data_IF_651596288928
#
_entry.id   IF_651596288928
#
_cell.length_a   1.000
_cell.length_b   1.000
_cell.length_c   1.000
_cell.angle_alpha   90.00
_cell.angle_beta   90.00
_cell.angle_gamma   90.00
#
_symmetry.space_group_name_H-M   'P 1'
#
loop_
_entity.id
_entity.type
_entity.pdbx_description
1 polymer ?
#
# COMPACT_ATOMS: atom_id res chain seq x y z
N UNK A 1 14.95 32.22 54.29
CA UNK A 1 14.16 33.47 54.14
C UNK A 1 12.56 33.13 53.10
N UNK A 2 11.82 33.10 53.89
CA UNK A 2 10.32 33.08 53.46
C UNK A 2 9.92 32.79 51.84
N UNK A 3 9.60 31.99 51.51
CA UNK A 3 7.79 31.95 50.93
C UNK A 3 6.96 33.40 50.08
N UNK A 4 6.33 33.00 48.67
CA UNK A 4 4.90 32.95 49.09
C UNK A 4 4.54 32.20 47.60
N UNK A 5 3.66 31.28 48.21
CA UNK A 5 2.89 30.70 47.01
C UNK A 5 1.51 31.85 46.49
N UNK A 6 0.97 31.66 44.98
CA UNK A 6 -0.42 31.49 44.98
C UNK A 6 -0.97 30.93 43.92
N UNK A 7 -1.55 30.01 44.21
CA UNK A 7 -3.09 29.20 43.43
C UNK A 7 -4.11 30.22 43.53
N UNK A 8 -4.59 30.49 41.74
CA UNK A 8 -5.40 30.63 41.60
C UNK A 8 -6.58 29.84 40.62
N UNK A 9 -7.58 29.01 40.70
CA UNK A 9 -8.97 28.87 40.61
C UNK A 9 -9.27 29.12 38.91
N UNK A 10 -9.64 27.99 38.79
CA UNK A 10 -10.65 27.63 37.60
C UNK A 10 -12.03 28.56 37.60
N UNK A 11 -13.10 28.37 36.83
CA UNK A 11 -14.59 28.36 36.83
C UNK A 11 -14.75 27.11 35.57
N UNK A 12 -15.45 25.78 36.42
CA UNK A 12 -16.50 25.33 35.27
C UNK A 12 -17.82 25.69 34.71
N UNK A 13 -17.98 26.30 33.67
CA UNK A 13 -19.03 26.06 32.46
C UNK A 13 -19.73 24.99 32.13
N UNK A 14 -20.88 24.26 32.62
CA UNK A 14 -22.08 23.36 32.00
C UNK A 14 -22.78 24.42 31.65
N UNK A 15 -23.46 24.15 31.06
CA UNK A 15 -24.71 23.84 30.30
C UNK A 15 -24.91 24.15 28.77
N UNK A 16 -25.57 22.74 28.40
CA UNK A 16 -27.06 23.07 28.18
C UNK A 16 -27.49 22.95 26.61
N UNK A 17 -28.02 22.07 25.60
CA UNK A 17 -28.82 21.47 24.99
C UNK A 17 -29.39 22.67 23.60
N UNK A 18 -29.25 21.72 22.29
CA UNK A 18 -30.48 22.15 22.14
C UNK A 18 -30.30 21.69 20.19
N UNK A 19 -30.42 20.70 19.72
CA UNK A 19 -30.73 20.24 18.36
C UNK A 19 -32.12 20.16 17.96
N UNK A 20 -31.97 21.54 17.00
CA UNK A 20 -33.52 21.56 16.10
C UNK A 20 -33.49 20.60 15.26
N UNK A 21 -35.04 20.18 14.37
CA UNK A 21 -35.48 19.04 14.11
C UNK A 21 -35.35 18.98 12.35
N UNK A 22 -35.48 17.29 11.91
CA UNK A 22 -35.89 17.11 10.78
C UNK A 22 -36.87 17.76 10.26
N UNK A 23 -37.05 17.94 8.80
CA UNK A 23 -38.39 18.27 8.03
C UNK A 23 -37.94 17.65 7.27
N UNK A 24 -38.43 16.34 6.63
CA UNK A 24 -39.26 15.46 6.21
C UNK A 24 -40.29 16.47 4.96
N UNK A 25 -40.03 16.52 3.60
CA UNK A 25 -40.94 17.24 2.75
C UNK A 25 -41.09 16.38 1.82
N UNK A 26 -41.97 15.59 1.68
CA UNK A 26 -42.64 14.45 0.58
C UNK A 26 -43.66 15.49 -0.08
N UNK A 27 -42.97 15.75 -1.42
CA UNK A 27 -44.67 16.01 -2.44
C UNK A 27 -44.42 15.48 -3.66
N UNK A 28 -45.77 14.61 -3.10
CA UNK A 28 -46.27 13.76 -5.02
C UNK A 28 -46.59 14.98 -5.30
N UNK A 29 -46.31 14.84 -6.89
CA UNK A 29 -47.81 15.90 -7.96
C UNK A 29 -47.44 15.09 -9.54
N UNK A 30 -48.57 14.15 -9.69
CA UNK A 30 -48.11 13.31 -11.08
C UNK A 30 -48.60 13.99 -12.24
N UNK A 31 -47.62 13.72 -12.73
CA UNK A 31 -48.13 14.00 -14.81
C UNK A 31 -49.37 15.63 -15.12
N UNK A 32 -48.87 16.05 -16.41
CA UNK A 32 -49.29 15.04 -18.11
C UNK A 32 -48.36 15.21 -18.69
N UNK A 33 -48.31 14.19 -19.43
CA UNK A 33 -48.12 13.63 -20.91
C UNK A 33 -48.65 15.03 -21.92
N UNK A 34 -47.74 15.40 -22.86
CA UNK A 34 -47.88 15.92 -23.48
C UNK A 34 -47.09 15.75 -24.87
N UNK A 35 -47.70 14.85 -26.20
CA UNK A 35 -47.08 14.39 -27.29
C UNK A 35 -46.60 15.40 -28.26
N UNK A 36 -45.44 15.56 -28.51
CA UNK A 36 -44.72 16.21 -29.34
C UNK A 36 -43.47 15.22 -30.32
N UNK A 37 -44.35 15.11 -31.99
CA UNK A 37 -43.94 14.33 -32.59
C UNK A 37 -42.66 15.23 -33.27
N UNK A 38 -41.34 15.33 -32.77
CA UNK A 38 -39.98 16.30 -33.61
C UNK A 38 -39.52 15.07 -34.38
N UNK A 39 -39.76 14.53 -35.69
CA UNK A 39 -38.94 13.83 -36.88
C UNK A 39 -37.25 14.63 -37.06
N UNK A 40 -36.24 14.01 -36.26
CA UNK A 40 -35.59 14.47 -36.44
C UNK A 40 -34.67 13.03 -37.20
N UNK A 41 -33.88 13.58 -37.78
CA UNK A 41 -33.29 12.31 -39.22
C UNK A 41 -32.13 12.01 -38.43
N UNK A 42 -32.29 10.41 -38.20
CA UNK A 42 -31.31 9.45 -38.14
C UNK A 42 -29.65 9.01 -38.71
N UNK A 43 -28.82 9.75 -38.86
CA UNK A 43 -27.27 10.06 -39.40
C UNK A 43 -27.09 8.85 -38.59
N UNK A 44 -27.46 7.42 -38.44
CA UNK A 44 -26.81 6.26 -38.27
C UNK A 44 -25.45 5.88 -38.62
N UNK A 45 -24.24 6.64 -38.67
CA UNK A 45 -22.97 5.80 -38.78
C UNK A 45 -22.74 5.14 -37.82
N UNK A 46 -23.29 3.87 -38.05
CA UNK A 46 -22.85 2.79 -37.21
C UNK A 46 -21.26 2.56 -37.49
N UNK A 47 -20.58 3.06 -36.98
CA UNK A 47 -19.25 2.97 -36.38
C UNK A 47 -19.11 1.85 -35.70
N UNK A 48 -19.21 0.19 -36.15
CA UNK A 48 -18.88 -0.81 -35.83
C UNK A 48 -17.37 -1.16 -35.32
N UNK A 49 -17.13 -0.36 -33.91
CA UNK A 49 -16.26 -0.57 -33.27
C UNK A 49 -16.11 -1.99 -32.72
N UNK A 50 -14.93 -2.75 -34.27
CA UNK A 50 -14.75 -3.74 -33.35
C UNK A 50 -13.52 -4.10 -32.20
N UNK A 51 -14.44 -3.91 -31.50
CA UNK A 51 -13.27 -4.12 -29.88
C UNK A 51 -12.81 -5.67 -30.03
N UNK A 52 -11.62 -5.75 -30.23
CA UNK A 52 -11.49 -6.93 -29.47
C UNK A 52 -11.70 -7.79 -28.71
N UNK A 53 -12.25 -9.07 -28.62
CA UNK A 53 -12.41 -9.88 -27.80
C UNK A 53 -11.30 -9.88 -26.47
N UNK A 54 -11.97 -9.76 -24.89
CA UNK A 54 -11.86 -9.80 -23.57
C UNK A 54 -11.96 -11.17 -23.59
N UNK A 55 -10.31 -12.08 -22.71
CA UNK A 55 -10.85 -13.05 -22.17
C UNK A 55 -10.80 -12.55 -20.35
N UNK A 56 -11.66 -13.72 -20.14
CA UNK A 56 -11.43 -14.11 -18.55
C UNK A 56 -10.29 -14.77 -18.07
N UNK A 57 -9.86 -13.99 -16.88
CA UNK A 57 -8.53 -14.83 -16.09
C UNK A 57 -8.79 -16.20 -15.93
N UNK A 58 -7.70 -17.32 -16.25
CA UNK A 58 -8.00 -18.67 -15.91
C UNK A 58 -7.98 -18.81 -14.46
N UNK A 59 -8.08 -19.81 -14.27
CA UNK A 59 -8.51 -20.39 -12.42
C UNK A 59 -6.82 -20.03 -12.14
N UNK A 60 -5.80 -20.43 -12.67
CA UNK A 60 -4.37 -20.38 -12.14
C UNK A 60 -4.07 -18.77 -12.23
N UNK A 61 -4.59 -18.05 -13.34
CA UNK A 61 -4.25 -16.28 -13.24
C UNK A 61 -5.01 -15.90 -12.23
N UNK A 62 -6.34 -16.17 -11.80
CA UNK A 62 -6.83 -15.95 -10.87
C UNK A 62 -5.92 -16.44 -9.06
N UNK A 63 -5.71 -17.04 -9.01
CA UNK A 63 -4.72 -17.91 -7.99
C UNK A 63 -3.26 -17.29 -7.98
N UNK A 64 -2.59 -17.01 -8.86
CA UNK A 64 -1.45 -15.92 -9.15
C UNK A 64 -1.58 -14.84 -8.44
N UNK A 65 -2.71 -14.08 -8.88
CA UNK A 65 -3.17 -12.38 -8.41
C UNK A 65 -3.70 -12.35 -6.91
N UNK A 66 -4.23 -13.61 -6.72
CA UNK A 66 -4.57 -13.50 -6.04
C UNK A 66 -3.34 -13.83 -4.18
N UNK A 67 -2.58 -15.01 -4.84
CA UNK A 67 -1.66 -14.60 -3.98
C UNK A 67 -0.45 -13.23 -3.89
N UNK A 68 -0.37 -12.93 -5.29
CA UNK A 68 0.62 -11.52 -5.40
C UNK A 68 -0.20 -10.28 -4.45
N UNK A 69 -1.53 -10.26 -4.59
CA UNK A 69 -2.07 -9.00 -4.10
C UNK A 69 -1.79 -9.02 -2.31
N UNK A 70 -1.78 -10.35 -1.80
CA UNK A 70 -2.31 -10.84 -0.45
C UNK A 70 -0.22 -10.20 -0.01
N UNK A 71 0.33 -11.35 -0.47
CA UNK A 71 2.10 -10.68 0.02
C UNK A 71 2.51 -9.34 -0.44
N UNK A 72 2.00 -8.81 -1.16
CA UNK A 72 2.15 -7.11 -1.49
C UNK A 72 1.68 -6.65 -0.45
N UNK A 73 0.38 -6.73 -0.01
CA UNK A 73 -0.48 -6.20 1.01
C UNK A 73 0.48 -6.66 2.50
N UNK A 74 0.87 -7.63 2.72
CA UNK A 74 1.79 -7.99 3.84
C UNK A 74 3.43 -7.29 4.31
N UNK A 75 3.63 -7.36 2.61
CA UNK A 75 4.97 -6.72 2.57
C UNK A 75 4.79 -5.02 3.30
N UNK A 76 3.61 -4.27 2.56
CA UNK A 76 3.70 -3.00 2.60
C UNK A 76 3.74 -2.78 4.03
N UNK A 77 2.66 -3.72 4.98
CA UNK A 77 2.26 -3.40 6.26
C UNK A 77 3.47 -3.63 7.08
N UNK A 78 4.14 -4.49 6.29
CA UNK A 78 5.67 -4.61 7.27
C UNK A 78 6.70 -3.88 7.26
N UNK A 79 6.69 -2.95 5.92
CA UNK A 79 7.65 -1.56 5.90
C UNK A 79 7.00 -0.71 6.69
N UNK A 80 5.82 -0.08 7.00
CA UNK A 80 5.04 0.63 7.53
C UNK A 80 5.34 0.49 8.90
N UNK A 81 5.62 -0.76 9.28
CA UNK A 81 5.71 -1.06 11.02
C UNK A 81 7.50 -1.32 11.03
N UNK A 82 7.92 -1.37 10.17
CA UNK A 82 9.09 -1.23 10.53
C UNK A 82 10.03 -0.21 10.40
N UNK A 83 9.38 0.96 9.66
CA UNK A 83 9.91 2.24 9.64
C UNK A 83 9.29 3.40 10.90
N UNK A 84 7.84 2.68 11.32
CA UNK A 84 6.99 3.53 12.46
C UNK A 84 7.86 2.98 13.56
N UNK A 85 8.55 1.48 13.92
CA UNK A 85 9.36 1.27 15.12
C UNK A 85 10.83 1.98 15.12
N UNK A 86 11.50 1.96 13.56
CA UNK A 86 12.25 2.58 13.52
C UNK A 86 12.84 3.69 14.06
N UNK A 87 12.08 4.85 13.53
CA UNK A 87 11.64 5.87 13.62
C UNK A 87 12.29 6.79 14.60
N UNK A 88 11.70 6.28 16.03
CA UNK A 88 11.65 7.19 17.48
C UNK A 88 13.15 7.42 17.85
N UNK A 89 13.77 5.95 17.98
CA UNK A 89 15.43 5.37 18.25
C UNK A 89 16.21 6.38 18.01
N UNK A 90 16.54 6.29 16.09
CA UNK A 90 17.16 7.29 14.72
C UNK A 90 16.71 8.06 14.91
N UNK A 91 15.50 9.11 14.94
CA UNK A 91 15.81 10.51 15.18
C UNK A 91 15.66 10.74 16.91
N UNK A 92 15.74 10.30 17.75
CA UNK A 92 16.25 10.89 18.51
C UNK A 92 17.61 10.52 18.52
N UNK A 93 18.48 10.04 18.01
CA UNK A 93 20.49 9.72 18.04
C UNK A 93 20.19 10.37 17.01
N UNK A 94 19.61 10.73 15.58
CA UNK A 94 19.92 11.64 14.69
C UNK A 94 18.64 12.96 14.27
N UNK A 95 18.63 13.33 14.47
CA UNK A 95 17.28 14.52 14.46
C UNK A 95 17.35 15.14 12.98
N UNK A 96 18.23 14.74 12.28
CA UNK A 96 18.30 15.18 10.90
C UNK A 96 17.66 14.13 9.72
N UNK A 97 17.39 12.81 10.13
CA UNK A 97 16.64 11.98 9.80
C UNK A 97 15.25 11.81 9.63
N UNK A 98 14.82 12.77 10.56
CA UNK A 98 13.31 13.09 10.75
C UNK A 98 12.59 12.98 9.49
N UNK A 99 12.70 13.97 8.24
CA UNK A 99 11.88 14.14 7.08
C UNK A 99 12.40 13.02 6.30
N UNK A 100 13.41 12.60 5.99
CA UNK A 100 13.26 10.89 5.18
C UNK A 100 12.33 9.67 6.15
N UNK A 101 12.75 9.57 7.38
CA UNK A 101 11.55 8.42 7.99
C UNK A 101 10.30 8.93 8.37
N UNK A 102 10.02 10.28 7.90
CA UNK A 102 8.07 10.73 7.63
C UNK A 102 8.37 10.13 6.23
N UNK A 103 8.80 10.77 5.24
CA UNK A 103 8.84 10.84 4.19
C UNK A 103 8.40 9.01 3.73
N UNK A 104 9.61 8.22 3.83
CA UNK A 104 9.35 6.85 3.74
C UNK A 104 8.14 5.97 3.63
N UNK A 105 8.19 6.44 5.22
CA UNK A 105 6.61 6.17 5.93
C UNK A 105 5.53 6.17 5.45
N UNK A 106 5.26 7.51 4.88
CA UNK A 106 4.36 8.36 4.35
C UNK A 106 3.93 7.40 3.01
N UNK A 107 5.10 7.25 2.08
CA UNK A 107 4.86 6.26 0.86
C UNK A 107 4.54 5.42 1.13
N UNK A 108 5.18 4.11 1.93
CA UNK A 108 4.84 3.11 2.46
C UNK A 108 3.22 2.51 2.95
N UNK A 109 2.82 4.03 3.84
CA UNK A 109 1.12 4.26 3.94
C UNK A 109 0.21 4.15 2.86
N UNK A 110 0.90 4.94 1.69
CA UNK A 110 0.12 5.04 0.58
C UNK A 110 0.10 3.77 -0.03
N UNK A 111 0.99 3.15 0.00
CA UNK A 111 1.10 1.48 -0.65
C UNK A 111 0.02 0.70 -0.28
N UNK A 112 0.76 0.30 1.11
CA UNK A 112 -0.40 -0.16 2.00
C UNK A 112 -1.58 -0.07 1.76
N UNK A 113 -1.98 1.40 1.97
CA UNK A 113 -3.77 1.74 1.65
C UNK A 113 -3.97 1.28 0.07
N UNK A 114 -3.15 1.46 -1.33
CA UNK A 114 -3.17 0.84 -2.44
C UNK A 114 -3.65 -0.53 -2.16
N UNK A 115 -2.84 -1.31 -1.58
CA UNK A 115 -2.93 -2.78 -1.72
C UNK A 115 -4.26 -3.15 -0.55
N UNK A 116 -4.85 -2.79 0.48
CA UNK A 116 -6.04 -2.93 1.10
C UNK A 116 -7.04 -2.51 0.43
N UNK A 117 -7.37 -1.75 -0.45
CA UNK A 117 -8.33 -1.29 -1.43
C UNK A 117 -8.37 -2.59 -2.39
N UNK A 118 -7.12 -2.91 -2.42
CA UNK A 118 -7.10 -3.72 -4.12
C UNK A 118 -7.65 -5.54 -3.54
N UNK A 119 -7.50 -5.41 -2.23
CA UNK A 119 -7.67 -6.76 -1.80
C UNK A 119 -9.10 -6.59 -1.52
N UNK A 120 -9.97 -5.33 -0.68
CA UNK A 120 -11.73 -5.09 -1.10
C UNK A 120 -12.11 -5.23 -2.17
N UNK A 121 -11.65 -4.58 -3.38
CA UNK A 121 -12.14 -4.69 -4.48
C UNK A 121 -12.05 -6.10 -5.16
N UNK A 122 -11.41 -7.02 -5.00
CA UNK A 122 -11.05 -8.52 -5.18
C UNK A 122 -11.42 -9.10 -4.68
N UNK A 123 -11.73 -9.10 -3.26
CA UNK A 123 -12.10 -10.18 -2.30
C UNK A 123 -11.24 -10.91 -2.09
N UNK A 124 -10.12 -10.51 -1.93
CA UNK A 124 -8.80 -10.89 -1.48
C UNK A 124 -8.76 -11.11 -0.31
N UNK A 125 -8.49 -12.46 0.72
CA UNK A 125 -8.30 -11.91 2.11
C UNK A 125 -7.04 -12.14 2.31
N UNK A 126 -6.34 -11.45 3.22
CA UNK A 126 -5.23 -10.52 3.85
C UNK A 126 -4.55 -12.28 4.46
N UNK A 127 -3.33 -12.31 4.49
CA UNK A 127 -2.54 -13.64 4.70
C UNK A 127 -2.93 -13.81 6.44
N UNK A 128 -3.59 -15.36 6.58
CA UNK A 128 -3.79 -15.39 8.28
C UNK A 128 -2.33 -15.17 9.23
N UNK A 129 -1.35 -15.08 8.48
CA UNK A 129 -0.24 -14.58 9.65
C UNK A 129 0.02 -13.48 9.82
N UNK A 130 -0.69 -12.73 9.63
CA UNK A 130 -0.29 -10.93 9.80
C UNK A 130 -0.47 -10.07 11.11
N UNK A 131 -0.76 -11.15 12.15
CA UNK A 131 -0.26 -10.83 13.54
C UNK A 131 1.23 -10.76 13.76
N UNK A 132 1.56 -12.26 12.92
CA UNK A 132 3.14 -12.70 13.79
C UNK A 132 3.69 -11.70 12.82
N UNK A 133 3.46 -11.33 11.43
CA UNK A 133 4.54 -10.39 10.16
C UNK A 133 4.36 -9.42 11.22
N UNK A 134 3.37 -8.73 11.81
CA UNK A 134 3.21 -7.42 12.50
C UNK A 134 4.34 -7.42 13.22
N UNK A 135 3.89 -8.35 14.13
CA UNK A 135 4.97 -8.58 16.00
C UNK A 135 6.65 -8.95 15.38
N UNK A 136 7.05 -9.23 14.33
CA UNK A 136 8.49 -9.21 13.68
C UNK A 136 9.30 -8.23 13.29
N UNK A 137 8.17 -7.66 12.45
CA UNK A 137 8.74 -6.49 11.43
C UNK A 137 8.45 -5.16 12.41
N UNK A 138 7.64 -4.95 13.54
CA UNK A 138 7.99 -4.07 14.78
C UNK A 138 8.99 -4.43 15.41
N UNK A 139 9.67 -6.00 15.74
CA UNK A 139 10.77 -6.20 16.57
C UNK A 139 11.79 -6.24 16.00
N UNK A 140 11.84 -6.50 14.61
CA UNK A 140 13.06 -6.20 13.55
C UNK A 140 13.51 -4.93 13.59
N UNK A 141 12.63 -3.74 13.53
CA UNK A 141 12.28 -2.30 13.21
C UNK A 141 12.88 -1.70 14.48
N UNK A 142 12.53 -1.86 15.24
CA UNK A 142 12.93 -1.35 16.97
C UNK A 142 14.20 -1.86 17.23
N UNK A 143 14.64 -3.56 16.85
CA UNK A 143 15.89 -3.63 17.01
C UNK A 143 17.01 -3.33 16.36
N UNK A 144 17.20 -2.88 14.98
CA UNK A 144 18.10 -2.43 14.35
C UNK A 144 17.94 -1.40 14.90
N UNK A 145 16.78 -0.14 14.70
CA UNK A 145 17.22 0.84 15.25
C UNK A 145 17.69 1.10 16.68
N UNK A 146 17.99 0.33 17.30
CA UNK A 146 18.46 0.30 18.58
C UNK A 146 19.99 0.26 18.45
N UNK A 147 20.56 -0.54 17.52
CA UNK A 147 21.44 -0.90 17.45
C UNK A 147 22.49 -0.07 16.38
N UNK A 148 21.70 1.08 15.82
CA UNK A 148 22.24 2.20 15.71
C UNK A 148 21.58 2.63 13.79
N UNK A 149 21.78 3.44 13.48
CA UNK A 149 21.81 3.73 11.87
C UNK A 149 22.34 3.45 10.67
N UNK A 150 23.24 2.90 11.23
CA UNK A 150 23.94 1.84 9.74
C UNK A 150 23.06 0.75 9.91
N UNK A 151 22.78 -0.25 11.00
CA UNK A 151 21.91 -1.25 11.37
C UNK A 151 20.66 -1.34 10.54
N UNK A 152 20.08 -0.19 11.11
CA UNK A 152 18.99 0.21 10.14
C UNK A 152 18.68 0.25 9.13
N UNK A 153 19.37 1.07 8.49
CA UNK A 153 19.80 1.58 6.77
C UNK A 153 19.95 -0.16 6.31
N UNK A 154 20.72 -0.50 6.96
CA UNK A 154 21.14 -1.87 6.37
C UNK A 154 19.82 -2.55 7.00
N UNK A 155 18.51 -2.85 7.40
CA UNK A 155 17.55 -3.88 7.12
C UNK A 155 16.77 -3.45 6.22
N UNK A 156 16.92 -1.52 6.17
CA UNK A 156 15.68 -1.26 5.26
C UNK A 156 16.49 -1.53 3.84
N UNK A 157 18.13 -1.60 3.48
CA UNK A 157 18.07 -1.86 2.52
C UNK A 157 17.75 -3.88 2.08
N UNK A 158 18.09 -4.65 3.50
CA UNK A 158 17.83 -5.91 2.89
C UNK A 158 16.29 -5.94 2.90
N UNK A 159 15.43 -5.36 3.56
CA UNK A 159 14.02 -5.65 3.17
C UNK A 159 13.49 -5.05 1.72
N UNK A 160 14.09 -3.61 1.71
CA UNK A 160 13.14 -2.63 -0.14
C UNK A 160 14.27 -3.82 -1.24
N UNK A 161 14.99 -4.41 -1.04
CA UNK A 161 16.06 -5.52 -1.86
C UNK A 161 14.76 -6.79 -2.00
N UNK A 162 14.46 -7.48 -1.46
CA UNK A 162 13.70 -8.10 -1.48
C UNK A 162 12.18 -7.85 -2.02
N UNK A 163 11.87 -6.81 -1.33
CA UNK A 163 10.09 -6.72 -1.70
C UNK A 163 10.26 -6.28 -3.39
N UNK A 164 11.49 -5.72 -3.60
CA UNK A 164 11.18 -4.73 -5.31
C UNK A 164 11.41 -6.32 -5.81
N UNK A 165 12.42 -6.83 -5.36
CA UNK A 165 12.65 -8.32 -6.24
C UNK A 165 11.80 -8.85 -6.53
N UNK A 166 10.75 -9.19 -5.53
CA UNK A 166 9.16 -9.51 -5.82
C UNK A 166 8.39 -9.11 -6.65
N UNK A 167 8.20 -7.96 -6.65
CA UNK A 167 7.42 -7.02 -8.02
C UNK A 167 8.26 -6.85 -8.98
N UNK A 168 9.20 -7.01 -9.52
CA UNK A 168 10.02 -7.41 -10.60
C UNK A 168 9.32 -8.69 -11.03
N UNK A 169 9.82 -9.95 -10.22
CA UNK A 169 8.85 -11.32 -10.35
C UNK A 169 7.69 -11.30 -11.11
N UNK A 170 6.82 -9.99 -9.93
CA UNK A 170 4.57 -9.83 -10.64
C UNK A 170 4.95 -9.86 -12.08
N UNK A 171 6.10 -8.47 -12.11
CA UNK A 171 5.22 -7.86 -13.23
C UNK A 171 5.72 -8.56 -14.40
N UNK A 172 6.76 -9.49 -14.44
CA UNK A 172 7.42 -10.20 -15.65
C UNK A 172 6.27 -11.14 -15.25
N UNK A 173 5.68 -11.82 -14.53
CA UNK A 173 4.23 -12.87 -14.74
C UNK A 173 3.24 -12.27 -15.69
N UNK A 174 2.76 -11.37 -14.74
CA UNK A 174 1.76 -10.27 -15.45
C UNK A 174 1.81 -9.95 -17.23
N UNK A 175 3.34 -9.66 -17.31
CA UNK A 175 3.54 -8.87 -18.81
C UNK A 175 3.33 -10.87 -19.73
N UNK A 176 4.01 -11.42 -19.23
CA UNK A 176 3.89 -12.97 -19.97
C UNK A 176 2.75 -13.09 -20.33
N UNK A 177 1.76 -12.77 -19.08
CA UNK A 177 -0.02 -13.33 -19.50
C UNK A 177 -0.21 -12.38 -20.55
N UNK A 178 -0.23 -11.28 -20.63
CA UNK A 178 -0.23 -10.31 -21.46
C UNK A 178 -0.34 -10.77 -22.91
N UNK A 179 1.29 -10.49 -23.68
CA UNK A 179 1.73 -11.14 -24.35
C UNK A 179 1.16 -12.61 -24.65
N UNK A 180 0.79 -13.40 -24.15
CA UNK A 180 -0.16 -14.51 -24.70
C UNK A 180 -1.46 -13.99 -24.82
N UNK A 181 -2.39 -13.18 -24.25
CA UNK A 181 -3.39 -12.96 -24.46
C UNK A 181 -3.60 -12.17 -25.88
N UNK A 182 -2.31 -11.16 -26.27
CA UNK A 182 -1.86 -10.52 -27.25
C UNK A 182 -2.13 -11.58 -28.46
N UNK A 183 -1.08 -12.01 -28.48
CA UNK A 183 -0.83 -13.44 -29.12
C UNK A 183 -2.09 -14.55 -29.88
N UNK A 184 -2.76 -14.78 -28.44
CA UNK A 184 -4.66 -14.82 -29.18
C UNK A 184 -5.53 -14.06 -29.69
N UNK A 185 -4.87 -12.62 -30.01
CA UNK A 185 -5.90 -11.84 -30.52
C UNK A 185 -7.02 -11.25 -29.56
N UNK A 186 -6.61 -11.20 -28.42
CA UNK A 186 -7.21 -10.71 -27.29
C UNK A 186 -6.88 -9.34 -26.47
N UNK A 187 -7.80 -8.32 -26.28
CA UNK A 187 -7.18 -7.25 -25.79
C UNK A 187 -6.88 -7.33 -24.42
N UNK A 188 -6.63 -6.60 -23.71
CA UNK A 188 -5.70 -6.55 -22.08
C UNK A 188 -7.09 -5.30 -21.47
N UNK A 189 -8.07 -5.58 -20.67
CA UNK A 189 -8.87 -4.64 -19.90
C UNK A 189 -7.95 -3.81 -19.13
N UNK A 190 -8.48 -2.77 -19.09
CA UNK A 190 -8.40 -1.50 -18.58
C UNK A 190 -7.55 -1.74 -17.09
N UNK A 191 -8.20 -2.16 -16.51
CA UNK A 191 -8.09 -2.73 -14.66
C UNK A 191 -7.21 -3.74 -14.43
N UNK A 192 -6.63 -4.14 -15.52
CA UNK A 192 -4.83 -4.80 -15.69
C UNK A 192 -3.66 -3.90 -16.38
N UNK A 193 -4.43 -3.48 -17.01
CA UNK A 193 -3.13 -2.68 -17.53
C UNK A 193 -2.99 -1.38 -16.25
N UNK A 194 -3.99 -1.00 -15.42
CA UNK A 194 -3.73 -0.34 -14.03
C UNK A 194 -3.02 -0.55 -13.48
N UNK A 195 -3.03 -1.67 -12.78
CA UNK A 195 -2.27 -2.71 -11.98
C UNK A 195 -1.11 -2.84 -12.19
N UNK A 196 -0.77 -3.41 -13.72
CA UNK A 196 0.54 -3.19 -14.01
C UNK A 196 1.86 -1.72 -13.67
N UNK A 197 0.65 -1.11 -14.13
CA UNK A 197 1.25 0.59 -13.65
C UNK A 197 1.26 0.79 -12.09
N UNK A 198 0.81 0.67 -11.71
CA UNK A 198 0.53 0.70 -10.28
C UNK A 198 1.84 -0.30 -9.55
N UNK A 199 1.69 -1.11 -10.01
CA UNK A 199 3.13 -2.25 -9.16
C UNK A 199 4.36 -1.56 -9.66
N UNK A 200 4.26 -1.40 -11.02
CA UNK A 200 5.46 -0.74 -11.37
C UNK A 200 6.04 0.84 -10.38
N UNK A 201 5.15 1.45 -10.72
CA UNK A 201 4.95 2.87 -10.09
C UNK A 201 5.79 2.69 -8.54
N UNK A 202 4.96 1.58 -8.12
CA UNK A 202 5.03 1.41 -6.23
C UNK A 202 6.73 0.49 -6.43
N UNK A 203 7.24 -0.79 -7.32
CA UNK A 203 8.41 -1.14 -7.68
C UNK A 203 9.31 -0.21 -7.30
N UNK A 204 9.12 1.32 -8.54
CA UNK A 204 10.54 2.24 -8.61
C UNK A 204 10.48 2.77 -7.65
N UNK A 205 9.54 3.34 -6.41
CA UNK A 205 9.27 3.69 -5.23
C UNK A 205 10.33 2.84 -4.22
N UNK A 206 10.00 1.83 -3.97
CA UNK A 206 10.77 0.37 -3.32
C UNK A 206 12.38 0.98 -3.15
N UNK A 207 13.13 0.79 -5.24
CA UNK A 207 14.17 0.96 -5.28
C UNK A 207 14.72 2.59 -4.61
N UNK A 208 14.24 3.54 -4.45
CA UNK A 208 14.57 4.66 -4.10
C UNK A 208 14.33 5.11 -2.56
N UNK A 209 13.60 4.08 -1.96
CA UNK A 209 14.28 3.54 -0.86
C UNK A 209 15.38 3.02 -0.10
N UNK A 210 15.75 1.78 -1.33
CA UNK A 210 16.72 1.35 -0.93
C UNK A 210 18.01 1.89 -1.25
N UNK A 211 17.70 2.79 -2.27
CA UNK A 211 19.24 3.94 -2.72
C UNK A 211 19.27 5.05 -1.66
N UNK A 212 18.07 5.48 -0.76
CA UNK A 212 18.58 5.81 0.23
C UNK A 212 19.01 5.35 1.43
N UNK A 213 18.59 4.05 1.75
CA UNK A 213 19.34 3.55 2.57
C UNK A 213 20.81 3.25 2.43
N UNK A 214 21.14 3.47 1.28
CA UNK A 214 22.22 3.16 0.70
C UNK A 214 23.18 4.32 0.84
N UNK A 215 22.50 5.41 0.58
CA UNK A 215 23.12 6.68 0.98
C UNK A 215 23.36 6.95 2.55
N UNK A 216 22.58 6.24 3.27
CA UNK A 216 22.55 6.93 4.40
C UNK A 216 23.17 5.52 5.57
N UNK A 217 24.72 4.86 4.77
CA UNK A 217 25.46 4.59 4.96
C UNK A 217 24.95 2.76 5.73
N UNK A 218 24.11 2.83 5.27
CA UNK A 218 23.60 1.20 5.38
C UNK A 218 24.88 -0.18 5.41
N UNK A 219 25.74 -0.12 4.16
CA UNK A 219 26.85 -0.87 3.96
C UNK A 219 27.62 -0.83 5.14
N UNK A 220 27.77 0.32 6.00
CA UNK A 220 28.75 0.54 6.97
C UNK A 220 28.29 -0.31 8.20
N UNK A 221 27.11 -0.97 8.58
CA UNK A 221 26.97 -1.98 9.22
C UNK A 221 28.00 -2.84 9.59
N UNK A 222 28.32 -3.16 10.80
CA UNK A 222 29.49 -4.31 10.78
C UNK A 222 28.73 -5.90 12.14
N UNK A 223 28.66 -6.80 11.35
CA UNK A 223 28.94 -7.20 10.19
C UNK A 223 27.66 -7.21 8.73
N UNK A 224 27.77 -6.39 8.42
CA UNK A 224 26.73 -5.76 7.06
C UNK A 224 26.15 -7.33 6.27
N UNK A 225 27.18 -8.17 5.61
CA UNK A 225 26.68 -9.23 5.33
C UNK A 225 25.74 -10.13 5.93
N UNK A 226 25.69 -10.25 7.17
CA UNK A 226 25.61 -11.08 8.13
C UNK A 226 23.91 -10.90 8.63
N UNK A 227 24.03 -9.50 8.20
CA UNK A 227 22.70 -8.81 9.26
C UNK A 227 21.66 -8.74 8.32
N UNK A 228 22.12 -8.38 6.54
CA UNK A 228 21.65 -8.15 5.47
C UNK A 228 21.13 -9.67 4.84
N UNK A 229 21.89 -10.87 5.27
CA UNK A 229 21.88 -12.26 4.87
C UNK A 229 20.55 -12.82 5.59
N UNK A 230 20.70 -12.57 6.97
CA UNK A 230 19.59 -12.54 7.60
C UNK A 230 18.40 -12.42 7.35
N UNK A 231 18.16 -11.24 7.12
CA UNK A 231 17.19 -10.47 7.22
C UNK A 231 16.14 -11.01 5.82
N UNK A 232 17.14 -11.12 5.08
CA UNK A 232 16.85 -11.52 3.75
C UNK A 232 16.40 -13.07 3.51
N UNK A 233 17.21 -13.74 4.22
CA UNK A 233 16.38 -14.70 4.19
C UNK A 233 14.80 -15.05 5.08
N UNK A 234 14.96 -14.18 6.14
CA UNK A 234 13.49 -13.97 7.04
C UNK A 234 12.45 -13.45 5.94
N UNK A 235 12.82 -12.68 5.18
CA UNK A 235 11.53 -11.62 4.04
C UNK A 235 11.26 -13.12 2.70
N UNK A 236 12.20 -13.82 2.74
CA UNK A 236 11.75 -14.98 1.63
C UNK A 236 11.08 -16.04 2.01
N UNK A 237 11.43 -16.04 3.17
CA UNK A 237 10.66 -16.96 3.90
C UNK A 237 8.95 -16.79 3.95
N UNK A 238 8.98 -15.22 4.85
CA UNK A 238 7.74 -14.58 4.72
C UNK A 238 6.78 -14.73 3.38
N UNK A 239 7.33 -14.16 2.73
CA UNK A 239 7.07 -13.77 0.99
C UNK A 239 6.64 -15.40 1.03
N UNK A 240 7.29 -16.90 0.66
CA UNK A 240 6.74 -18.02 0.65
C UNK A 240 5.81 -18.44 1.21
N UNK A 241 5.38 -18.20 3.26
CA UNK A 241 3.89 -18.80 3.62
C UNK A 241 3.28 -17.67 3.37
N UNK A 242 3.47 -16.66 2.81
CA UNK A 242 2.01 -15.88 2.60
C UNK A 242 1.65 -15.55 1.35
N UNK A 243 2.25 -16.81 0.38
CA UNK A 243 1.92 -16.97 -0.90
C UNK A 243 0.52 -18.03 -0.26
N UNK A 244 0.89 -18.89 0.54
CA UNK A 244 0.43 -19.88 0.49
C UNK A 244 -1.20 -19.86 1.86
N UNK A 245 -1.11 -18.81 2.43
CA UNK A 245 -1.81 -18.57 3.85
C UNK A 245 -2.31 -17.30 3.90
#
# INVERSE_FOLDING_TARGET
MSAVAQRISRPARRLCTRLPPSSSRTFTSAAPTLLATATSPSSSSSSSSTSKPRKPLTPEQRAFLSSALRVNQAGELAAVLIYSAQTPPLVRAHPHLRPLMQHMHDQEAGHLATFESLLARHRVRPTALYPLWSALASGLGWTTAVLGREAAMACTEAVETEIGGHYNEQIRTLLEMVAGWEAEGCEVGPEFKELIGTLRRIRDEELEHLDHAVEHDAKKADPHWLLTGVIRAGCRGAIWVSERV
#
